data_IF_591649438032
#
_entry.id   IF_591649438032
#
_cell.length_a   1.000
_cell.length_b   1.000
_cell.length_c   1.000
_cell.angle_alpha   90.00
_cell.angle_beta   90.00
_cell.angle_gamma   90.00
#
_symmetry.space_group_name_H-M   'P 1'
#
loop_
_entity.id
_entity.type
_entity.pdbx_description
1 polymer ?
#
# COMPACT_ATOMS: atom_id res chain seq x y z
N UNK A 1 21.72 1.98 -2.05
CA UNK A 1 20.34 1.72 -2.98
C UNK A 1 19.66 0.91 -2.73
N UNK A 2 18.71 1.74 -1.93
CA UNK A 2 17.22 1.13 -2.19
C UNK A 2 16.46 0.43 -2.58
N UNK A 3 16.52 -0.68 -2.96
CA UNK A 3 16.14 -1.75 -4.31
C UNK A 3 14.50 -1.93 -4.38
N UNK A 4 13.97 -0.69 -5.00
CA UNK A 4 12.77 -0.53 -5.34
C UNK A 4 11.80 -1.58 -6.29
N UNK A 5 11.76 -2.87 -5.43
CA UNK A 5 10.85 -3.91 -6.54
C UNK A 5 9.67 -2.99 -6.79
N UNK A 6 9.35 -2.84 -7.77
CA UNK A 6 8.15 -2.19 -8.26
C UNK A 6 7.23 -3.48 -8.38
N UNK A 7 6.00 -3.77 -8.59
CA UNK A 7 5.09 -4.04 -8.36
C UNK A 7 5.11 -5.83 -8.73
N UNK A 8 5.24 -6.57 -8.00
CA UNK A 8 5.36 -7.88 -7.81
C UNK A 8 4.09 -8.23 -7.96
N UNK A 9 3.65 -9.72 -8.59
CA UNK A 9 2.42 -10.32 -8.36
C UNK A 9 2.61 -11.32 -7.52
N UNK A 10 1.74 -11.70 -6.56
CA UNK A 10 1.79 -12.87 -5.74
C UNK A 10 0.76 -13.61 -6.44
N UNK A 11 1.46 -15.07 -6.40
CA UNK A 11 0.70 -16.46 -6.54
C UNK A 11 0.61 -16.79 -5.34
N UNK A 12 -0.74 -17.02 -4.65
CA UNK A 12 -0.80 -17.48 -3.42
C UNK A 12 -0.68 -18.96 -3.65
N UNK A 13 0.09 -19.52 -3.06
CA UNK A 13 -0.30 -20.58 -2.34
C UNK A 13 0.46 -20.82 -1.20
N UNK A 14 0.29 -21.43 -0.08
CA UNK A 14 0.23 -21.70 1.34
C UNK A 14 2.16 -21.16 1.62
N UNK A 15 1.91 -20.33 2.39
CA UNK A 15 3.72 -19.92 3.15
C UNK A 15 5.03 -19.52 1.80
N UNK A 16 4.59 -18.49 2.02
CA UNK A 16 5.58 -17.72 1.34
C UNK A 16 5.35 -17.35 -0.58
N UNK A 17 4.84 -15.86 -0.35
CA UNK A 17 4.60 -15.52 -1.86
C UNK A 17 5.18 -16.14 -2.91
N UNK A 18 4.70 -16.59 -3.54
CA UNK A 18 5.31 -17.22 -5.42
C UNK A 18 5.25 -15.97 -6.12
N UNK A 19 6.24 -15.45 -6.47
CA UNK A 19 6.37 -13.60 -7.40
C UNK A 19 6.87 -14.04 -8.69
N UNK A 20 6.71 -13.69 -9.98
CA UNK A 20 7.62 -13.08 -10.59
C UNK A 20 7.66 -12.18 -11.31
N UNK A 21 8.72 -11.15 -12.08
CA UNK A 21 8.90 -9.80 -12.25
C UNK A 21 9.96 -9.97 -13.58
N UNK A 22 9.71 -8.59 -14.16
CA UNK A 22 10.80 -8.35 -15.01
C UNK A 22 12.38 -8.06 -13.99
N UNK A 23 13.54 -8.03 -14.37
CA UNK A 23 14.54 -7.25 -13.84
C UNK A 23 14.86 -5.84 -14.84
N UNK A 24 14.16 -5.31 -14.27
CA UNK A 24 14.12 -3.92 -14.75
C UNK A 24 15.61 -2.98 -15.18
N UNK A 25 16.42 -3.53 -14.35
CA UNK A 25 18.29 -3.16 -14.72
C UNK A 25 18.72 -3.94 -15.19
N UNK A 26 18.71 -4.70 -16.35
CA UNK A 26 19.16 -5.81 -16.86
C UNK A 26 20.84 -4.82 -17.75
N UNK A 27 21.88 -5.65 -17.63
CA UNK A 27 23.20 -5.10 -18.44
C UNK A 27 22.96 -5.65 -20.18
N UNK A 28 21.52 -5.24 -21.23
CA UNK A 28 21.53 -5.50 -22.52
C UNK A 28 23.00 -5.71 -22.73
N UNK A 29 23.88 -5.45 -22.85
CA UNK A 29 25.13 -5.72 -23.44
C UNK A 29 25.61 -7.08 -23.07
N UNK A 30 25.57 -7.73 -21.87
CA UNK A 30 25.89 -9.12 -21.18
C UNK A 30 24.80 -9.97 -21.22
N UNK A 31 23.38 -9.81 -21.45
CA UNK A 31 22.17 -10.24 -22.08
C UNK A 31 22.36 -10.54 -24.18
N UNK A 32 22.97 -9.73 -24.46
CA UNK A 32 23.56 -9.89 -26.08
C UNK A 32 24.53 -11.06 -26.11
N UNK A 33 25.54 -10.74 -25.38
CA UNK A 33 26.94 -11.71 -25.38
C UNK A 33 26.49 -12.91 -24.94
N UNK A 34 25.60 -13.58 -24.37
CA UNK A 34 25.56 -14.48 -23.67
C UNK A 34 25.08 -15.84 -25.38
N UNK A 35 25.75 -16.77 -25.48
CA UNK A 35 25.67 -18.26 -26.16
C UNK A 35 24.22 -18.22 -26.72
N UNK A 36 23.68 -18.87 -27.97
CA UNK A 36 22.48 -19.09 -27.93
C UNK A 36 22.48 -20.87 -27.19
N UNK A 37 23.57 -21.28 -27.09
CA UNK A 37 23.75 -22.85 -26.57
C UNK A 37 23.02 -23.01 -25.22
N UNK A 38 23.58 -21.69 -24.60
CA UNK A 38 22.50 -21.81 -22.71
C UNK A 38 20.98 -21.99 -22.57
N UNK A 39 20.44 -22.01 -23.63
CA UNK A 39 19.09 -21.38 -23.79
C UNK A 39 18.41 -23.28 -24.28
N UNK A 40 18.60 -23.93 -23.47
CA UNK A 40 17.81 -25.27 -23.57
C UNK A 40 17.10 -25.95 -23.39
N UNK A 41 15.94 -24.81 -23.35
CA UNK A 41 14.57 -25.07 -23.13
C UNK A 41 13.82 -23.91 -24.48
N UNK A 42 13.10 -24.57 -25.11
CA UNK A 42 12.48 -23.68 -26.44
C UNK A 42 10.75 -24.11 -26.47
N UNK A 43 10.07 -23.00 -26.11
CA UNK A 43 8.69 -22.70 -26.30
C UNK A 43 8.17 -22.02 -27.32
N UNK A 44 7.04 -21.73 -27.36
CA UNK A 44 6.15 -20.74 -28.65
C UNK A 44 5.05 -20.30 -27.85
N UNK A 45 4.87 -18.96 -27.83
CA UNK A 45 3.91 -18.04 -27.11
C UNK A 45 3.78 -16.91 -28.27
N UNK A 46 2.51 -16.75 -28.60
CA UNK A 46 1.88 -15.40 -29.35
C UNK A 46 2.69 -15.87 -30.80
N UNK A 47 2.86 -16.92 -31.34
CA UNK A 47 2.96 -17.23 -32.64
C UNK A 47 4.59 -17.15 -32.86
N UNK A 48 5.73 -16.72 -31.73
CA UNK A 48 6.73 -16.63 -31.74
C UNK A 48 7.81 -17.55 -30.69
N UNK A 49 8.89 -17.92 -31.02
CA UNK A 49 9.72 -18.83 -30.17
C UNK A 49 10.51 -18.40 -29.84
N UNK A 50 10.49 -18.59 -28.22
CA UNK A 50 11.24 -18.49 -27.60
C UNK A 50 12.51 -19.45 -26.64
N UNK A 51 13.49 -19.30 -26.57
CA UNK A 51 14.67 -19.86 -25.87
C UNK A 51 14.81 -19.76 -24.48
N UNK A 52 15.18 -20.31 -23.29
CA UNK A 52 14.89 -20.35 -22.15
C UNK A 52 16.44 -21.02 -21.25
N UNK A 53 16.63 -20.24 -20.49
CA UNK A 53 17.91 -20.84 -19.50
C UNK A 53 17.77 -20.05 -18.15
N UNK A 54 18.25 -20.64 -17.13
CA UNK A 54 17.98 -20.26 -15.62
C UNK A 54 19.12 -20.22 -15.04
N UNK A 55 19.47 -19.15 -14.38
CA UNK A 55 20.57 -18.92 -13.13
C UNK A 55 19.95 -18.60 -12.04
N UNK A 56 21.09 -18.47 -11.48
CA UNK A 56 20.69 -17.95 -9.59
C UNK A 56 21.18 -16.85 -9.21
N UNK A 57 20.45 -15.58 -8.97
CA UNK A 57 20.44 -14.54 -8.40
C UNK A 57 20.74 -14.30 -6.76
N UNK A 58 21.79 -14.06 -5.65
CA UNK A 58 21.86 -14.10 -4.67
C UNK A 58 22.19 -12.44 -4.23
N UNK A 59 21.00 -12.35 -3.38
CA UNK A 59 20.44 -10.74 -2.64
C UNK A 59 21.19 -11.22 -1.58
N UNK A 60 21.74 -9.40 -0.93
CA UNK A 60 21.45 -9.25 0.64
C UNK A 60 21.50 -7.81 0.48
N UNK A 61 20.37 -7.82 1.35
CA UNK A 61 19.42 -6.67 2.27
C UNK A 61 19.54 -6.54 3.56
N UNK A 62 20.41 -5.44 3.53
CA UNK A 62 20.53 -4.67 4.88
C UNK A 62 19.04 -3.47 5.61
N UNK A 63 18.46 -4.47 6.76
CA UNK A 63 17.55 -3.39 7.41
C UNK A 63 17.72 -2.88 8.74
N UNK A 64 17.30 -2.34 9.37
CA UNK A 64 17.75 -1.76 10.82
C UNK A 64 16.41 -1.56 11.18
N UNK A 65 15.98 -2.70 12.28
CA UNK A 65 15.46 -3.08 13.14
C UNK A 65 14.77 -2.48 14.56
N UNK A 66 13.86 -1.37 14.44
CA UNK A 66 13.46 -1.15 15.50
C UNK A 66 13.92 0.48 16.02
N UNK A 67 13.15 1.89 16.34
CA UNK A 67 13.63 3.14 16.56
C UNK A 67 14.73 3.22 17.77
N UNK A 68 15.38 2.17 18.13
CA UNK A 68 15.86 1.92 19.39
C UNK A 68 16.82 1.76 20.06
N UNK A 69 17.54 1.12 18.96
CA UNK A 69 18.85 -0.19 19.09
C UNK A 69 19.49 -0.29 17.45
N UNK A 70 19.92 0.58 17.45
CA UNK A 70 21.12 0.60 16.05
C UNK A 70 22.03 -1.11 15.56
N UNK A 71 20.98 -2.12 15.49
CA UNK A 71 21.47 -3.71 15.04
C UNK A 71 20.70 -3.63 13.82
N UNK A 72 21.91 -3.77 12.61
CA UNK A 72 21.66 -3.52 11.35
C UNK A 72 21.11 -5.60 11.36
N UNK A 73 20.35 -5.92 10.71
CA UNK A 73 19.99 -6.97 10.26
C UNK A 73 20.33 -7.79 8.75
N UNK A 74 21.43 -8.65 8.89
CA UNK A 74 21.44 -8.71 6.95
C UNK A 74 20.86 -9.84 6.57
N UNK A 75 19.76 -9.84 5.73
CA UNK A 75 18.68 -10.53 5.41
C UNK A 75 19.20 -11.34 4.01
N UNK A 76 19.85 -12.35 3.78
CA UNK A 76 20.62 -13.05 2.94
C UNK A 76 19.26 -13.77 2.40
N UNK A 77 19.05 -13.86 0.87
CA UNK A 77 18.12 -14.63 -0.15
C UNK A 77 18.51 -14.75 -1.44
N UNK A 78 18.13 -15.90 -2.21
CA UNK A 78 18.02 -16.23 -3.44
C UNK A 78 16.72 -15.78 -4.28
N UNK A 79 16.95 -16.17 -5.83
CA UNK A 79 16.09 -15.90 -6.55
C UNK A 79 16.89 -16.49 -7.88
N UNK A 80 15.42 -16.90 -8.44
CA UNK A 80 15.70 -17.85 -9.78
C UNK A 80 16.04 -16.98 -10.74
N UNK A 81 16.67 -16.91 -11.70
CA UNK A 81 16.78 -15.71 -13.03
C UNK A 81 16.79 -16.26 -14.18
N UNK A 82 15.96 -15.46 -14.75
CA UNK A 82 14.66 -16.65 -15.71
C UNK A 82 15.34 -15.58 -17.22
N UNK A 83 16.93 -16.25 -18.17
CA UNK A 83 16.53 -15.15 -19.25
C UNK A 83 16.06 -16.08 -20.54
N UNK A 84 14.93 -14.93 -21.39
CA UNK A 84 14.39 -15.25 -22.17
C UNK A 84 15.54 -14.44 -23.94
N UNK A 85 15.31 -15.63 -24.24
CA UNK A 85 15.66 -15.16 -25.56
C UNK A 85 14.32 -15.43 -26.63
N UNK A 86 13.86 -14.16 -27.47
CA UNK A 86 12.96 -14.02 -28.55
C UNK A 86 14.26 -14.61 -29.84
N UNK A 87 13.73 -15.50 -30.33
CA UNK A 87 14.19 -15.58 -31.33
C UNK A 87 14.10 -15.37 -32.72
N UNK A 88 12.89 -14.66 -32.71
CA UNK A 88 12.47 -13.89 -33.54
C UNK A 88 13.30 -12.74 -34.18
N UNK A 89 13.80 -12.00 -32.96
CA UNK A 89 13.94 -10.79 -32.74
C UNK A 89 15.35 -10.63 -32.37
N UNK A 90 16.14 -11.30 -32.06
CA UNK A 90 17.57 -11.88 -31.86
C UNK A 90 17.50 -11.33 -30.39
N UNK A 91 16.53 -10.91 -29.60
CA UNK A 91 16.11 -9.63 -28.02
C UNK A 91 16.29 -11.08 -27.18
N UNK A 92 17.23 -10.54 -26.27
CA UNK A 92 17.70 -11.46 -25.15
C UNK A 92 17.17 -10.23 -23.37
N UNK A 93 16.33 -11.00 -22.84
CA UNK A 93 15.59 -9.78 -21.68
C UNK A 93 16.04 -10.89 -20.19
N UNK A 94 15.65 -10.74 -19.19
CA UNK A 94 15.70 -11.46 -17.93
C UNK A 94 14.64 -11.17 -17.24
N UNK A 95 14.50 -12.29 -16.33
CA UNK A 95 13.05 -11.80 -15.08
C UNK A 95 13.90 -12.62 -13.91
N UNK A 96 13.04 -12.06 -12.93
CA UNK A 96 12.81 -12.89 -11.42
C UNK A 96 12.18 -13.91 -10.88
N UNK A 97 12.12 -15.06 -10.91
CA UNK A 97 11.48 -15.43 -10.06
C UNK A 97 11.59 -15.85 -8.25
N UNK A 98 10.53 -15.76 -7.91
CA UNK A 98 10.99 -16.13 -6.14
C UNK A 98 9.68 -17.74 -6.17
N UNK A 99 9.72 -18.66 -6.46
CA UNK A 99 9.43 -19.77 -6.52
C UNK A 99 10.04 -21.27 -6.20
N UNK A 100 9.99 -21.99 -5.61
CA UNK A 100 11.08 -23.08 -5.66
C UNK A 100 10.21 -24.08 -6.67
N UNK A 101 11.19 -24.89 -7.35
CA UNK A 101 11.46 -25.66 -8.66
C UNK A 101 10.03 -26.83 -8.64
N UNK A 102 9.88 -27.31 -7.45
CA UNK A 102 8.56 -28.28 -7.43
C UNK A 102 7.16 -27.52 -7.82
N UNK A 103 7.21 -26.04 -7.26
CA UNK A 103 6.04 -25.56 -7.79
C UNK A 103 5.73 -25.03 -9.05
N UNK A 104 6.88 -24.73 -9.82
CA UNK A 104 6.67 -23.69 -10.82
C UNK A 104 8.10 -24.09 -11.32
N UNK A 105 7.80 -25.09 -12.90
CA UNK A 105 9.03 -25.21 -13.69
C UNK A 105 9.86 -23.73 -14.16
N UNK A 106 10.80 -23.80 -15.16
CA UNK A 106 11.28 -22.78 -15.17
C UNK A 106 10.67 -22.21 -16.84
N UNK A 107 10.07 -23.19 -17.61
CA UNK A 107 9.01 -23.10 -18.54
C UNK A 107 7.82 -21.99 -18.50
N UNK A 108 7.12 -22.49 -17.36
CA UNK A 108 5.88 -21.95 -16.52
C UNK A 108 6.56 -20.24 -15.80
N UNK A 109 7.47 -20.24 -15.57
CA UNK A 109 8.29 -18.98 -14.70
C UNK A 109 8.25 -17.95 -16.24
N UNK A 110 8.51 -18.64 -17.06
CA UNK A 110 9.29 -17.53 -18.14
C UNK A 110 7.56 -17.64 -18.72
N UNK A 111 6.63 -18.36 -19.43
CA UNK A 111 5.52 -18.12 -19.81
C UNK A 111 4.85 -17.13 -18.76
N UNK A 112 4.76 -17.06 -17.76
CA UNK A 112 4.35 -16.34 -16.36
C UNK A 112 4.54 -14.91 -17.05
N UNK A 113 5.90 -14.57 -16.83
CA UNK A 113 6.69 -13.50 -17.39
C UNK A 113 6.44 -12.77 -18.66
N UNK A 114 6.17 -13.67 -19.96
CA UNK A 114 5.49 -13.31 -21.43
C UNK A 114 4.61 -12.91 -20.88
N UNK A 115 3.53 -13.76 -20.31
CA UNK A 115 1.80 -13.16 -20.24
C UNK A 115 1.65 -12.06 -19.68
N UNK A 116 2.66 -11.89 -18.29
CA UNK A 116 2.54 -10.83 -17.54
C UNK A 116 2.28 -9.55 -18.47
N UNK A 117 3.73 -9.13 -19.11
CA UNK A 117 4.18 -8.20 -19.65
C UNK A 117 4.73 -7.99 -21.22
N UNK A 118 4.51 -9.39 -21.59
CA UNK A 118 5.20 -9.50 -23.30
C UNK A 118 4.63 -8.00 -24.07
N UNK A 119 3.03 -8.32 -23.89
CA UNK A 119 2.16 -7.81 -24.55
C UNK A 119 1.17 -6.77 -23.97
N UNK A 120 0.90 -6.70 -22.82
CA UNK A 120 0.30 -6.18 -21.92
C UNK A 120 0.77 -4.63 -21.04
N UNK A 121 2.18 -4.52 -20.87
CA UNK A 121 3.11 -3.53 -20.50
C UNK A 121 2.44 -2.10 -21.96
N UNK A 122 2.40 -2.16 -23.19
CA UNK A 122 1.80 -1.07 -23.91
C UNK A 122 0.46 -0.93 -22.99
N UNK A 123 -0.32 -2.70 -22.66
CA UNK A 123 -1.66 -1.41 -22.66
C UNK A 123 -1.84 -0.68 -20.88
N UNK A 124 -0.66 -1.01 -20.29
CA UNK A 124 -0.90 -0.05 -19.10
C UNK A 124 -0.35 1.32 -19.56
N UNK A 125 0.77 1.32 -20.39
CA UNK A 125 0.89 2.26 -20.60
C UNK A 125 0.13 3.49 -21.58
N UNK A 126 -0.62 2.49 -22.79
CA UNK A 126 -1.80 3.32 -23.00
C UNK A 126 -3.23 3.44 -22.93
N UNK A 127 -2.97 3.07 -21.31
CA UNK A 127 -4.17 3.21 -20.56
C UNK A 127 -4.00 4.20 -19.96
N UNK A 128 -2.59 4.58 -19.33
CA UNK A 128 -2.41 5.88 -18.45
C UNK A 128 -2.28 6.99 -19.84
N UNK A 129 -2.30 6.42 -20.90
CA UNK A 129 -2.37 7.92 -21.74
C UNK A 129 -3.73 8.01 -22.11
N UNK A 130 -4.85 7.10 -22.27
CA UNK A 130 -6.01 7.57 -22.23
C UNK A 130 -7.03 7.80 -20.91
N UNK A 131 -6.86 7.50 -19.95
CA UNK A 131 -7.11 7.61 -18.63
C UNK A 131 -5.84 7.66 -17.62
N UNK A 132 -5.35 8.85 -17.17
CA UNK A 132 -4.59 9.41 -16.23
C UNK A 132 -4.54 8.72 -14.72
N UNK A 133 -4.66 7.20 -15.00
CA UNK A 133 -4.40 6.68 -13.55
C UNK A 133 -3.20 7.71 -12.71
N UNK A 134 -4.43 8.10 -11.65
CA UNK A 134 -3.74 9.10 -10.33
C UNK A 134 -3.37 7.51 -9.49
N UNK A 135 -2.49 7.08 -9.99
CA UNK A 135 -2.20 5.95 -8.88
C UNK A 135 -1.09 6.34 -8.57
N UNK A 136 -1.11 6.41 -7.00
CA UNK A 136 0.05 6.95 -6.16
C UNK A 136 0.00 6.04 -4.86
N UNK A 137 0.95 4.43 -4.90
CA UNK A 137 1.08 4.04 -4.40
C UNK A 137 2.04 4.40 -3.28
N UNK A 138 1.74 4.44 -2.04
CA UNK A 138 2.35 5.40 -0.93
C UNK A 138 1.39 7.05 -0.37
N UNK A 139 0.78 6.97 -0.04
CA UNK A 139 0.74 8.92 1.17
C UNK A 139 0.87 8.40 2.29
N UNK A 140 1.94 8.82 3.34
CA UNK A 140 1.83 9.69 4.27
C UNK A 140 0.23 10.29 4.29
N UNK A 141 -0.43 9.87 5.67
CA UNK A 141 -1.77 10.34 5.92
C UNK A 141 -1.61 11.57 6.14
N UNK A 142 -1.79 12.80 5.50
CA UNK A 142 -1.58 13.93 5.55
C UNK A 142 -3.15 14.59 5.91
N UNK A 143 -3.90 14.86 6.21
CA UNK A 143 -5.34 15.21 6.48
C UNK A 143 -5.14 16.29 5.47
N UNK A 144 -6.59 16.15 4.23
CA UNK A 144 -6.74 17.11 3.73
C UNK A 144 -6.70 18.30 3.86
N UNK A 145 -6.64 19.14 3.62
CA UNK A 145 -7.22 20.63 3.86
C UNK A 145 -7.95 20.93 3.29
N UNK A 146 -8.62 21.00 2.42
CA UNK A 146 -9.61 20.58 1.87
C UNK A 146 -10.47 19.44 1.31
N UNK A 147 -11.79 18.75 1.84
CA UNK A 147 -12.31 17.65 1.65
C UNK A 147 -13.44 18.63 0.64
N UNK A 148 -13.61 18.33 -0.91
CA UNK A 148 -14.40 19.07 -1.47
C UNK A 148 -15.90 18.04 -1.47
N UNK A 149 -16.02 16.96 -1.54
CA UNK A 149 -16.92 16.18 -0.57
C UNK A 149 -17.24 16.23 0.41
N UNK A 150 -18.45 16.70 1.15
CA UNK A 150 -18.88 17.10 2.56
C UNK A 150 -19.29 15.65 2.67
N UNK A 151 -18.23 15.28 3.66
CA UNK A 151 -19.18 13.84 4.33
C UNK A 151 -20.48 14.43 5.26
N UNK A 152 -21.40 13.52 5.10
CA UNK A 152 -22.92 13.58 5.36
C UNK A 152 -23.05 13.07 7.07
N UNK A 153 -21.79 12.33 7.70
CA UNK A 153 -21.94 11.74 8.95
C UNK A 153 -20.91 13.44 9.27
N UNK A 154 -20.06 14.00 9.07
CA UNK A 154 -19.41 15.09 9.63
C UNK A 154 -20.53 16.55 9.89
N UNK A 155 -21.37 16.40 8.74
CA UNK A 155 -22.49 17.51 8.90
C UNK A 155 -23.65 17.26 10.32
N UNK A 156 -23.88 15.55 10.24
CA UNK A 156 -25.04 15.30 11.16
C UNK A 156 -24.30 15.76 12.64
N UNK A 157 -22.54 15.15 12.51
CA UNK A 157 -22.28 15.59 14.21
C UNK A 157 -22.29 16.94 14.25
N UNK A 158 -21.80 17.34 13.41
CA UNK A 158 -21.52 18.99 14.21
C UNK A 158 -22.82 20.23 14.46
N UNK A 159 -23.93 19.60 13.69
CA UNK A 159 -25.65 19.64 13.77
C UNK A 159 -25.72 19.55 15.32
N UNK A 160 -25.39 18.12 15.48
CA UNK A 160 -25.42 17.69 17.13
C UNK A 160 -25.14 18.84 18.18
N UNK A 161 -24.02 18.78 17.96
CA UNK A 161 -22.18 19.96 18.60
C UNK A 161 -23.22 21.29 18.40
N UNK A 162 -23.58 21.25 17.28
CA UNK A 162 -24.48 23.41 17.52
C UNK A 162 -25.47 23.09 18.73
N UNK A 163 -26.27 21.89 18.13
CA UNK A 163 -27.57 22.06 19.25
C UNK A 163 -27.01 22.25 20.47
N UNK A 164 -26.31 20.83 21.15
CA UNK A 164 -25.81 20.92 22.75
C UNK A 164 -25.05 22.40 22.72
N UNK A 165 -24.49 23.03 22.24
CA UNK A 165 -23.43 24.27 22.66
C UNK A 165 -24.86 25.10 22.81
N UNK A 166 -26.27 24.97 22.38
CA UNK A 166 -27.19 26.21 22.16
C UNK A 166 -27.46 26.02 23.59
N UNK A 167 -27.75 24.46 24.00
CA UNK A 167 -28.71 24.43 25.12
C UNK A 167 -28.25 24.30 26.22
N UNK A 168 -26.36 23.96 26.19
CA UNK A 168 -25.40 23.94 27.36
C UNK A 168 -25.62 26.48 27.41
N UNK A 169 -25.74 27.04 26.77
CA UNK A 169 -25.04 28.01 26.76
C UNK A 169 -26.96 28.72 27.29
N UNK A 170 -28.31 28.42 27.01
CA UNK A 170 -28.72 28.62 27.74
C UNK A 170 -29.10 28.65 29.20
N UNK A 171 -28.54 27.46 29.37
CA UNK A 171 -28.80 26.66 30.78
C UNK A 171 -28.12 27.73 31.70
N UNK A 172 -26.48 27.78 31.12
CA UNK A 172 -25.59 29.32 31.77
C UNK A 172 -26.32 30.16 31.95
N UNK A 173 -26.90 30.66 30.93
CA UNK A 173 -28.10 32.00 30.70
C UNK A 173 -28.59 32.13 32.72
N UNK A 174 -29.39 31.20 32.33
CA UNK A 174 -30.27 30.85 33.13
C UNK A 174 -30.07 31.14 34.35
N UNK A 175 -28.95 30.18 34.36
CA UNK A 175 -28.12 30.46 35.73
C UNK A 175 -27.53 31.94 36.28
N UNK A 176 -26.99 32.65 35.77
CA UNK A 176 -26.33 33.96 35.75
C UNK A 176 -27.53 35.18 36.01
N UNK A 177 -28.46 34.56 35.68
CA UNK A 177 -29.80 35.61 36.37
C UNK A 177 -30.37 34.87 36.90
N UNK A 178 -30.22 33.78 37.54
CA UNK A 178 -31.36 32.88 38.46
C UNK A 178 -30.59 33.56 40.02
N UNK A 179 -31.49 33.99 41.00
CA UNK A 179 -31.18 34.93 42.50
C UNK A 179 -30.77 33.31 42.94
N UNK A 180 -29.86 33.68 44.16
CA UNK A 180 -29.44 32.68 44.90
C UNK A 180 -30.45 32.46 46.10
N UNK A 181 -31.23 31.45 46.62
CA UNK A 181 -31.59 31.25 47.32
C UNK A 181 -31.13 30.60 48.65
N UNK A 182 -30.86 31.97 49.64
CA UNK A 182 -29.82 31.38 50.92
C UNK A 182 -30.79 30.64 52.33
N UNK A 183 -30.24 29.93 52.59
CA UNK A 183 -31.02 29.48 54.07
C UNK A 183 -31.14 30.40 55.00
N UNK A 184 -31.48 30.50 55.86
CA UNK A 184 -31.82 31.35 57.17
C UNK A 184 -30.22 31.46 57.86
N UNK A 185 -29.53 30.13 57.63
CA UNK A 185 -28.00 30.23 58.22
C UNK A 185 -26.99 30.19 56.64
N UNK A 186 -27.45 30.92 55.90
CA UNK A 186 -26.78 31.37 54.57
C UNK A 186 -25.70 30.56 54.08
N UNK A 187 -26.11 29.06 54.15
CA UNK A 187 -25.85 27.76 52.79
C UNK A 187 -26.30 28.13 51.97
N UNK A 188 -26.25 27.67 50.63
CA UNK A 188 -27.28 27.22 49.33
C UNK A 188 -28.58 26.39 49.64
N UNK A 189 -29.54 27.01 49.45
CA UNK A 189 -30.62 25.97 49.61
C UNK A 189 -30.81 25.11 48.39
N UNK A 190 -30.09 23.87 49.24
CA UNK A 190 -30.58 22.79 47.68
C UNK A 190 -31.45 22.55 46.88
N UNK A 191 -32.91 22.49 47.27
CA UNK A 191 -33.76 23.29 45.93
C UNK A 191 -33.43 24.00 45.14
N UNK A 192 -33.14 24.71 45.39
CA UNK A 192 -32.61 26.43 44.63
C UNK A 192 -32.76 26.12 43.35
N UNK A 193 -33.36 27.13 42.06
CA UNK A 193 -33.31 27.11 40.86
C UNK A 193 -31.49 27.13 40.51
N UNK A 194 -30.88 27.88 41.13
CA UNK A 194 -29.56 27.75 40.72
C UNK A 194 -29.03 26.43 41.10
N UNK A 195 -28.91 25.49 42.25
CA UNK A 195 -28.15 23.96 42.47
C UNK A 195 -29.01 22.94 41.43
N UNK A 196 -30.34 23.25 41.16
CA UNK A 196 -31.07 22.17 39.55
C UNK A 196 -30.27 22.73 38.36
N UNK A 197 -30.07 23.75 38.27
CA UNK A 197 -29.40 24.42 36.60
C UNK A 197 -27.75 23.66 36.87
N UNK A 198 -27.20 23.35 38.38
CA UNK A 198 -25.39 23.50 38.62
C UNK A 198 -25.46 21.76 38.00
N UNK A 199 -26.92 21.08 38.41
CA UNK A 199 -26.87 19.44 38.35
C UNK A 199 -26.94 19.10 37.23
N UNK A 200 -28.00 19.49 36.48
CA UNK A 200 -28.33 19.72 35.22
C UNK A 200 -26.79 19.86 34.41
N UNK A 201 -25.66 20.92 34.21
CA UNK A 201 -24.76 20.96 33.95
C UNK A 201 -24.06 20.28 33.66
N UNK A 202 -23.75 19.82 34.77
CA UNK A 202 -22.47 18.58 35.62
C UNK A 202 -23.17 16.96 34.76
N UNK A 203 -24.16 16.62 34.72
CA UNK A 203 -24.58 15.36 34.14
C UNK A 203 -24.77 15.00 32.72
N UNK A 204 -24.37 16.31 31.93
CA UNK A 204 -24.03 16.73 30.26
C UNK A 204 -22.81 16.22 30.24
#
# INVERSE_FOLDING_TARGET
>A
PICVLSLSFMLFCLGVPSFVTWEKHSDSKKLDAMPAELFSISFEVNEKEYGVFEDEKKYTCEYETGEKTGEKQVHRFSLRRIYVWNKSTDKRTSGLAYTPHHELSTQDCAFAILNRWGASENTFKHIQTRHPYNYQPGYLFRESDNQSIANPLLKDKQKQIKRLKTETNKLYKQMGTAKEGLTKEGTPRQNSIKERLKTQIGED
#
